data_IF_589166349108
#
_entry.id   IF_589166349108
#
_cell.length_a   1.000
_cell.length_b   1.000
_cell.length_c   1.000
_cell.angle_alpha   90.00
_cell.angle_beta   90.00
_cell.angle_gamma   90.00
#
_symmetry.space_group_name_H-M   'P 1'
#
loop_
_entity.id
_entity.type
_entity.pdbx_description
1 polymer ?
#
# COMPACT_ATOMS: atom_id res chain seq x y z
N UNK A 1 13.35 -10.37 19.39
CA UNK A 1 14.08 -9.85 17.84
C UNK A 1 13.33 -9.20 17.16
N UNK A 2 14.09 -8.02 17.08
CA UNK A 2 12.91 -6.84 16.34
C UNK A 2 12.37 -7.55 14.83
N UNK A 3 11.32 -7.26 14.19
CA UNK A 3 11.07 -7.37 13.21
C UNK A 3 11.19 -6.03 11.89
N UNK A 4 11.63 -6.25 10.81
CA UNK A 4 12.48 -5.47 10.22
C UNK A 4 11.09 -5.47 8.72
N UNK A 5 10.54 -3.98 9.17
CA UNK A 5 9.59 -3.61 8.20
C UNK A 5 9.89 -2.68 6.87
N UNK A 6 11.60 -2.26 6.96
CA UNK A 6 12.05 -1.70 5.85
C UNK A 6 11.34 -1.83 4.76
N UNK A 7 11.68 -2.68 3.88
CA UNK A 7 11.54 -3.44 2.76
C UNK A 7 9.87 -3.10 2.51
N UNK A 8 9.00 -3.48 3.43
CA UNK A 8 7.57 -3.33 3.11
C UNK A 8 7.07 -2.17 3.18
N UNK A 9 7.29 -0.84 3.90
CA UNK A 9 7.23 0.41 3.66
C UNK A 9 7.46 0.75 2.72
N UNK A 10 8.62 0.75 2.24
CA UNK A 10 9.39 1.22 1.16
C UNK A 10 8.46 0.75 -0.04
N UNK A 11 8.28 -0.46 -0.17
CA UNK A 11 7.74 -1.35 -1.50
C UNK A 11 6.19 -0.55 -1.52
N UNK A 12 5.70 -0.84 -0.08
CA UNK A 12 4.10 0.09 0.10
C UNK A 12 4.27 1.82 -0.70
N UNK A 13 5.19 2.45 -0.26
CA UNK A 13 5.46 3.95 -0.06
C UNK A 13 5.38 4.36 -2.16
N UNK A 14 6.67 3.38 -2.60
CA UNK A 14 6.73 3.56 -3.99
C UNK A 14 5.73 3.45 -4.64
N UNK A 15 4.73 2.03 -4.11
CA UNK A 15 3.07 1.83 -5.10
C UNK A 15 2.12 3.07 -4.86
N UNK A 16 1.95 3.63 -3.70
CA UNK A 16 1.50 4.61 -3.16
C UNK A 16 1.71 5.67 -4.45
N UNK A 17 3.05 6.29 -4.28
CA UNK A 17 3.43 7.41 -5.14
C UNK A 17 3.16 7.33 -6.52
N UNK A 18 3.38 6.11 -7.24
CA UNK A 18 2.90 5.54 -8.64
C UNK A 18 1.50 6.06 -9.01
N UNK A 19 0.49 5.26 -8.03
CA UNK A 19 -0.72 5.36 -7.83
C UNK A 19 -1.11 7.17 -8.02
N UNK A 20 -0.56 8.02 -7.04
CA UNK A 20 -1.13 9.48 -6.78
C UNK A 20 -0.60 9.88 -8.53
N UNK A 21 0.91 9.89 -9.07
CA UNK A 21 1.10 10.07 -9.72
C UNK A 21 0.46 9.60 -11.11
N UNK A 22 0.05 8.68 -11.16
CA UNK A 22 -0.64 7.87 -12.05
C UNK A 22 -2.17 9.13 -11.64
N UNK A 23 -2.53 9.29 -11.08
CA UNK A 23 -3.83 10.06 -10.91
C UNK A 23 -3.60 12.09 -11.24
N UNK A 24 -2.64 12.19 -10.72
CA UNK A 24 -2.45 13.56 -11.72
C UNK A 24 -2.38 13.64 -13.01
N UNK A 25 -1.96 12.40 -13.99
CA UNK A 25 -1.83 12.88 -15.60
C UNK A 25 -3.52 13.06 -16.05
N UNK A 26 -3.09 13.92 -17.06
CA UNK A 26 -4.28 14.31 -17.60
C UNK A 26 -4.95 13.47 -18.64
N UNK A 27 -4.11 12.65 -18.91
CA UNK A 27 -3.90 11.47 -19.97
C UNK A 27 -3.30 9.88 -19.14
N UNK A 28 -3.98 9.17 -19.33
CA UNK A 28 -2.95 7.50 -18.91
C UNK A 28 -3.99 6.50 -20.06
N UNK A 29 -3.05 5.59 -20.15
CA UNK A 29 -2.94 4.24 -21.21
C UNK A 29 -3.40 2.95 -20.22
N UNK A 30 -4.22 1.91 -21.46
CA UNK A 30 -4.82 0.98 -20.55
C UNK A 30 -3.95 0.28 -19.98
N UNK A 31 -2.61 0.38 -20.59
CA UNK A 31 -1.07 -0.32 -19.94
C UNK A 31 -0.31 -0.43 -19.27
N UNK A 32 -0.31 1.48 -19.04
CA UNK A 32 -0.08 1.63 -17.32
C UNK A 32 -0.58 1.44 -16.12
N UNK A 33 -2.42 1.50 -16.76
CA UNK A 33 -3.43 1.06 -15.64
C UNK A 33 -2.74 0.05 -15.08
N UNK A 34 -2.68 -1.19 -15.80
CA UNK A 34 -2.77 -2.75 -16.13
C UNK A 34 -1.15 -3.02 -15.56
N UNK A 35 -0.27 -1.98 -15.63
CA UNK A 35 1.16 -2.77 -15.37
C UNK A 35 0.91 -2.35 -13.69
N UNK A 36 0.62 -0.95 -13.54
CA UNK A 36 0.38 -0.62 -12.22
C UNK A 36 -0.27 -1.93 -11.32
N UNK A 37 -1.97 -2.33 -11.76
CA UNK A 37 -2.63 -3.17 -11.14
C UNK A 37 -2.09 -4.10 -10.67
N UNK A 38 -0.89 -4.95 -11.62
CA UNK A 38 -0.45 -5.85 -11.30
C UNK A 38 0.84 -5.92 -10.04
N UNK A 39 1.58 -4.71 -10.28
CA UNK A 39 2.39 -4.44 -8.75
C UNK A 39 1.66 -4.02 -7.80
N UNK A 40 0.33 -3.04 -7.80
CA UNK A 40 -0.58 -2.28 -6.76
C UNK A 40 -0.97 -4.13 -5.93
N UNK A 41 -1.77 -4.98 -6.57
CA UNK A 41 -1.99 -6.04 -6.32
C UNK A 41 -1.25 -7.03 -5.66
N UNK A 42 0.10 -6.91 -5.88
CA UNK A 42 0.87 -7.90 -5.64
C UNK A 42 1.27 -7.61 -4.41
N UNK A 43 1.74 -6.07 -3.56
CA UNK A 43 1.85 -4.94 -2.76
C UNK A 43 0.79 -5.09 -1.70
N UNK A 44 -0.48 -5.03 -2.18
CA UNK A 44 -1.83 -5.59 -1.16
C UNK A 44 -1.48 -7.10 -0.62
N UNK A 45 -1.30 -7.88 -1.56
CA UNK A 45 -1.74 -9.66 -0.92
C UNK A 45 -0.59 -9.59 -0.24
N UNK A 46 0.42 -9.41 -0.12
CA UNK A 46 2.05 -10.00 0.32
C UNK A 46 2.20 -8.52 0.93
N UNK A 47 2.41 -7.59 1.33
CA UNK A 47 3.53 -6.98 1.80
C UNK A 47 2.38 -6.01 2.49
N UNK A 48 1.51 -5.10 2.46
CA UNK A 48 0.73 -4.88 3.44
C UNK A 48 -0.33 -5.47 4.10
N UNK A 49 -0.57 -6.93 3.56
CA UNK A 49 -1.01 -8.65 4.42
C UNK A 49 -0.09 -8.42 5.86
N UNK A 50 1.07 -8.39 5.25
CA UNK A 50 2.10 -9.16 6.46
C UNK A 50 2.05 -7.80 7.25
N UNK A 51 2.18 -6.80 7.51
CA UNK A 51 2.23 -5.26 8.31
C UNK A 51 1.64 -5.26 9.14
N UNK A 52 -0.16 -5.91 8.45
CA UNK A 52 -1.30 -6.27 9.24
C UNK A 52 -1.32 -7.02 10.45
N UNK A 53 -0.84 -8.20 10.14
CA UNK A 53 -0.65 -9.08 10.53
C UNK A 53 0.54 -8.79 11.96
N UNK A 54 1.86 -7.92 11.48
CA UNK A 54 2.48 -7.79 12.77
C UNK A 54 1.63 -6.90 13.86
N UNK A 55 0.84 -5.99 13.07
CA UNK A 55 0.54 -4.61 14.13
C UNK A 55 -0.57 -5.44 15.00
N UNK A 56 -1.17 -6.03 14.25
CA UNK A 56 -2.77 -6.71 14.88
C UNK A 56 -2.25 -7.93 16.07
N UNK A 57 -0.84 -8.43 15.99
CA UNK A 57 -0.13 -9.46 16.67
C UNK A 57 0.74 -8.81 17.66
N UNK A 58 0.56 -7.25 17.37
CA UNK A 58 1.55 -6.57 18.77
C UNK A 58 3.36 -6.28 19.19
N UNK A 59 3.75 -6.85 17.56
CA UNK A 59 5.09 -7.26 16.74
C UNK A 59 5.65 -6.03 16.29
N UNK A 60 5.22 -5.14 16.09
CA UNK A 60 5.62 -3.87 15.63
C UNK A 60 6.31 -3.47 17.08
N UNK A 61 7.46 -2.49 16.63
CA UNK A 61 8.05 -1.44 17.93
C UNK A 61 7.52 0.14 17.64
N UNK A 62 7.41 0.71 18.53
CA UNK A 62 6.47 2.40 18.41
C UNK A 62 7.52 3.20 16.89
N UNK A 63 8.11 2.63 16.46
CA UNK A 63 8.46 3.28 15.64
C UNK A 63 8.33 2.65 14.30
N UNK A 64 8.07 1.60 14.29
CA UNK A 64 7.48 0.34 12.77
C UNK A 64 6.00 0.42 13.09
N UNK A 65 5.48 0.89 14.32
CA UNK A 65 4.13 1.36 14.36
C UNK A 65 3.27 2.82 14.07
N UNK A 66 4.63 3.67 13.76
CA UNK A 66 4.38 4.77 13.29
C UNK A 66 4.35 5.02 12.05
N UNK A 67 5.25 4.47 11.22
CA UNK A 67 5.74 3.93 9.58
C UNK A 67 4.56 3.45 9.37
N UNK A 68 4.02 2.45 10.45
CA UNK A 68 2.66 1.12 8.87
C UNK A 68 1.52 2.62 9.35
N UNK A 69 1.35 3.36 10.60
CA UNK A 69 -0.13 3.98 10.74
C UNK A 69 0.30 4.94 9.35
N UNK A 70 1.35 6.04 9.03
CA UNK A 70 1.40 6.89 7.84
C UNK A 70 0.82 5.98 6.58
N UNK A 71 1.29 4.80 6.40
CA UNK A 71 1.09 4.04 5.32
C UNK A 71 -0.46 3.39 5.04
N UNK A 72 -1.35 3.10 6.55
CA UNK A 72 -2.39 3.29 6.31
C UNK A 72 -3.15 4.69 6.11
N UNK A 73 -3.16 5.60 6.73
CA UNK A 73 -3.22 7.00 6.61
C UNK A 73 -3.46 7.12 4.57
N UNK A 74 -2.17 7.12 4.37
CA UNK A 74 -1.97 7.36 2.75
C UNK A 74 -2.95 6.42 2.06
N UNK A 75 -2.52 5.25 2.44
CA UNK A 75 -3.62 4.16 1.79
C UNK A 75 -5.24 4.45 1.80
N UNK A 76 -5.55 5.04 2.71
CA UNK A 76 -7.40 6.13 2.78
C UNK A 76 -7.01 7.08 2.09
N UNK A 77 -5.84 8.19 1.93
CA UNK A 77 -6.11 9.30 1.06
C UNK A 77 -6.57 8.83 -0.54
N UNK A 78 -5.57 7.83 -0.67
CA UNK A 78 -5.76 7.54 -2.42
C UNK A 78 -7.22 6.62 -2.67
N UNK A 79 -7.84 6.44 -1.64
CA UNK A 79 -8.85 5.46 -2.17
C UNK A 79 -9.94 5.75 -3.51
N UNK A 80 -10.02 7.04 -3.47
CA UNK A 80 -10.66 7.58 -4.72
C UNK A 80 -10.02 7.03 -6.16
N UNK A 81 -8.72 7.11 -6.25
CA UNK A 81 -7.88 6.89 -7.39
C UNK A 81 -7.80 4.85 -7.46
N UNK A 82 -7.98 4.68 -6.33
CA UNK A 82 -8.33 2.98 -6.23
C UNK A 82 -9.38 2.27 -7.31
N UNK A 83 -10.39 3.30 -6.52
CA UNK A 83 -11.78 3.32 -7.35
C UNK A 83 -11.80 3.82 -8.80
N UNK A 84 -11.13 4.86 -9.01
CA UNK A 84 -10.81 5.37 -10.28
C UNK A 84 -10.14 4.61 -11.37
N UNK A 85 -9.39 3.50 -10.84
CA UNK A 85 -8.88 2.76 -11.56
C UNK A 85 -8.84 1.75 -11.64
N UNK A 86 -10.06 0.83 -10.68
CA UNK A 86 -10.43 -0.38 -10.40
C UNK A 86 -8.85 -0.97 -10.25
N UNK A 87 -8.95 -0.72 -8.97
CA UNK A 87 -7.35 -1.26 -8.19
C UNK A 87 -8.11 -2.49 -6.95
N UNK A 88 -7.31 -3.59 -6.94
CA UNK A 88 -7.45 -4.29 -5.99
C UNK A 88 -7.32 -3.14 -4.96
N UNK A 89 -8.28 -3.50 -3.56
CA UNK A 89 -8.75 -2.37 -2.76
C UNK A 89 -7.70 -2.69 -1.52
N UNK A 90 -7.33 -2.05 -0.85
CA UNK A 90 -6.27 -2.44 0.44
C UNK A 90 -6.94 -3.00 1.41
N UNK A 91 -6.77 -4.52 2.28
CA UNK A 91 -7.82 -4.94 3.26
C UNK A 91 -6.93 -4.30 4.64
N UNK A 92 -6.59 -3.47 5.66
CA UNK A 92 -6.07 -2.72 6.99
C UNK A 92 -6.95 -3.78 7.93
N UNK A 93 -7.40 -4.80 7.91
CA UNK A 93 -8.19 -5.74 8.82
C UNK A 93 -7.44 -7.02 8.69
N UNK A 94 -7.37 -7.64 9.86
CA UNK A 94 -6.65 -9.23 9.99
C UNK A 94 -7.19 -10.16 9.81
N UNK A 95 -8.34 -10.34 8.94
CA UNK A 95 -8.35 -11.91 8.76
C UNK A 95 -7.99 -12.43 9.22
#
# INVERSE_FOLDING_TARGET
MRISIDDDVAVLTEQLRALQDLGQRSTVDDEQIYDLSIRWGTAMAGRLRRLVYYHTRGLLDDDAERRFAVVCDELRDVADLVERFDLARPDLTAE
#
